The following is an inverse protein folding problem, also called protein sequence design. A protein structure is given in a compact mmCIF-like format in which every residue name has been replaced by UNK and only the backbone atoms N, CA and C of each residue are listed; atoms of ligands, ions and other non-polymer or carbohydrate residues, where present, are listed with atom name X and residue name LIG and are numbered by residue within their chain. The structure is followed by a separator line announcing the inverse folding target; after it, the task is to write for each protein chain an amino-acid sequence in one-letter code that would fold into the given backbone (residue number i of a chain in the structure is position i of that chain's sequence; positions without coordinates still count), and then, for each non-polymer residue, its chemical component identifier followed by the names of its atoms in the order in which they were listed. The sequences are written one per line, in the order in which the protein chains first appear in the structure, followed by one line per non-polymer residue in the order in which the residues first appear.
data_IF_360890549025
#
_entry.id   IF_360890549025
#
_cell.length_a   1.000
_cell.length_b   1.000
_cell.length_c   1.000
_cell.angle_alpha   90.00
_cell.angle_beta   90.00
_cell.angle_gamma   90.00
#
_symmetry.space_group_name_H-M   'P 1'
#
loop_
_entity.id
_entity.type
_entity.pdbx_description
1 polymer ?
#
# COMPACT_ATOMS: atom_id res chain seq x y z
N UNK A 1 -27.49 -5.98 7.74
CA UNK A 1 -26.25 -5.36 6.73
C UNK A 1 -26.01 -3.83 7.73
N UNK A 2 -25.46 -4.19 8.40
CA UNK A 2 -25.16 -2.95 9.39
C UNK A 2 -23.92 -3.13 10.36
N UNK A 3 -22.94 -3.61 9.31
CA UNK A 3 -21.54 -3.19 10.18
C UNK A 3 -20.98 -1.83 9.82
N UNK A 4 -21.24 -1.31 10.86
CA UNK A 4 -20.88 0.19 11.36
C UNK A 4 -19.54 0.06 11.11
N UNK A 5 -19.49 1.21 10.27
CA UNK A 5 -18.68 1.92 9.57
C UNK A 5 -18.02 2.68 11.02
N UNK A 6 -17.47 1.81 11.87
CA UNK A 6 -16.11 2.94 13.11
C UNK A 6 -15.29 3.69 12.15
N UNK A 7 -15.98 5.11 11.05
CA UNK A 7 -14.68 5.84 10.87
C UNK A 7 -13.70 6.16 12.63
N UNK A 8 -12.91 5.61 12.65
CA UNK A 8 -11.72 6.08 13.35
C UNK A 8 -11.56 7.36 12.87
N UNK A 9 -12.14 8.08 13.72
CA UNK A 9 -12.06 10.11 13.23
C UNK A 9 -10.16 10.03 13.42
N UNK A 10 -9.60 9.88 11.98
CA UNK A 10 -8.32 9.90 11.95
C UNK A 10 -7.63 11.56 12.64
N UNK A 11 -7.30 11.37 13.47
CA UNK A 11 -6.71 12.39 14.63
C UNK A 11 -6.05 13.52 13.04
N UNK A 12 -5.89 14.64 13.76
CA UNK A 12 -5.84 16.22 12.73
C UNK A 12 -4.31 15.89 12.30
N UNK A 13 -3.55 14.91 13.59
CA UNK A 13 -1.71 15.27 12.80
C UNK A 13 -2.08 13.85 12.18
N UNK A 14 -2.70 12.49 12.23
CA UNK A 14 -2.64 11.54 11.31
C UNK A 14 -2.99 12.18 9.92
N UNK A 15 -4.13 12.66 9.64
CA UNK A 15 -4.03 13.54 8.09
C UNK A 15 -3.33 14.32 7.97
N UNK A 16 -2.47 14.89 8.42
CA UNK A 16 -1.05 15.96 8.26
C UNK A 16 0.02 14.73 7.72
N UNK A 17 0.06 13.36 8.29
CA UNK A 17 1.26 12.83 8.09
C UNK A 17 0.83 12.17 6.81
N UNK A 18 -0.40 11.90 6.42
CA UNK A 18 -0.79 10.81 5.34
C UNK A 18 -0.39 12.24 3.66
N UNK A 19 -0.76 13.24 4.02
CA UNK A 19 -0.69 13.84 3.27
C UNK A 19 0.92 14.65 3.18
N UNK A 20 1.75 14.99 3.97
CA UNK A 20 2.99 15.02 3.90
C UNK A 20 3.68 13.79 3.62
N UNK A 21 3.57 12.38 3.67
CA UNK A 21 4.08 11.15 3.64
C UNK A 21 3.66 11.08 1.65
N UNK A 22 2.06 10.79 1.53
CA UNK A 22 1.86 11.30 0.22
C UNK A 22 2.38 11.87 -0.90
N UNK A 23 2.75 13.33 -0.55
CA UNK A 23 3.69 14.21 -1.08
C UNK A 23 4.71 14.21 -1.23
N UNK A 24 5.64 13.49 -0.70
CA UNK A 24 7.10 13.26 -0.17
C UNK A 24 7.47 12.57 -0.70
N UNK A 25 6.59 10.84 -0.94
CA UNK A 25 7.05 9.89 -1.80
C UNK A 25 6.43 10.03 -3.54
N UNK A 26 6.16 11.25 -3.66
CA UNK A 26 5.83 11.72 -5.20
C UNK A 26 7.39 11.85 -5.76
N UNK A 27 6.84 11.39 -7.31
CA UNK A 27 8.14 12.23 -7.86
C UNK A 27 8.63 13.53 -8.17
N UNK A 28 7.26 14.06 -7.84
CA UNK A 28 7.53 15.80 -7.64
C UNK A 28 8.14 16.67 -6.87
N UNK A 29 7.83 15.63 -5.65
CA UNK A 29 9.17 16.32 -4.52
C UNK A 29 10.59 16.42 -4.86
N UNK A 30 11.18 15.08 -5.60
CA UNK A 30 12.13 15.18 -5.91
C UNK A 30 12.39 16.32 -6.81
N UNK A 31 12.13 16.09 -7.63
CA UNK A 31 12.31 17.20 -9.42
C UNK A 31 12.31 18.91 -8.20
N UNK A 32 11.47 18.84 -7.48
CA UNK A 32 11.31 20.30 -6.50
C UNK A 32 12.53 20.26 -5.98
N UNK A 33 12.72 19.63 -4.80
CA UNK A 33 13.94 19.47 -3.92
C UNK A 33 14.95 19.63 -4.97
N UNK A 34 15.47 18.81 -6.57
CA UNK A 34 16.57 18.91 -6.54
C UNK A 34 16.79 20.43 -7.26
N UNK A 35 15.76 20.84 -7.72
CA UNK A 35 15.84 22.36 -8.74
C UNK A 35 16.07 23.22 -7.67
N UNK A 36 15.83 23.29 -6.04
CA UNK A 36 15.66 23.64 -4.86
C UNK A 36 17.52 24.04 -4.93
N UNK A 37 18.05 22.97 -4.45
CA UNK A 37 19.62 22.54 -3.93
C UNK A 37 20.12 23.23 -5.40
N UNK A 38 20.17 23.07 -6.40
CA UNK A 38 20.64 23.60 -7.99
C UNK A 38 20.50 25.23 -7.68
N UNK A 39 19.30 25.48 -7.80
CA UNK A 39 19.79 26.90 -7.62
C UNK A 39 20.49 27.82 -6.56
N UNK A 40 20.66 26.72 -5.15
CA UNK A 40 21.33 27.28 -3.93
C UNK A 40 22.55 27.44 -4.11
N UNK A 41 23.31 25.88 -5.39
CA UNK A 41 24.48 26.06 -5.04
C UNK A 41 24.90 27.13 -6.45
N UNK A 42 24.37 27.44 -7.53
CA UNK A 42 24.30 28.33 -8.64
C UNK A 42 24.38 30.13 -7.80
N UNK A 43 23.44 30.32 -6.53
CA UNK A 43 23.48 31.96 -6.44
C UNK A 43 24.65 31.68 -5.23
N UNK A 44 24.77 30.67 -4.63
CA UNK A 44 26.18 30.84 -3.81
C UNK A 44 27.83 31.14 -4.78
N UNK A 45 27.59 30.17 -6.09
CA UNK A 45 28.49 30.14 -6.53
C UNK A 45 28.69 31.38 -7.55
N UNK A 46 27.95 32.06 -8.10
CA UNK A 46 27.66 32.76 -8.71
C UNK A 46 27.82 34.40 -7.99
N UNK A 47 28.15 34.28 -6.56
CA UNK A 47 28.44 35.53 -5.15
C UNK A 47 27.41 36.92 -5.85
N UNK A 48 26.13 36.15 -6.15
CA UNK A 48 25.36 36.95 -6.22
C UNK A 48 24.81 37.80 -4.74
N UNK A 49 25.31 36.96 -3.95
CA UNK A 49 25.47 37.49 -2.76
C UNK A 49 26.25 36.98 -1.40
N UNK A 50 26.74 37.85 -1.00
CA UNK A 50 28.42 37.55 -0.73
C UNK A 50 28.54 36.33 0.30
N UNK A 51 29.82 35.30 -0.15
CA UNK A 51 29.91 34.19 -0.06
C UNK A 51 29.72 33.51 1.83
N UNK A 52 28.09 33.02 1.81
CA UNK A 52 27.46 33.08 2.88
C UNK A 52 27.36 30.89 3.11
N UNK A 53 27.69 30.86 1.69
CA UNK A 53 28.04 29.15 1.95
C UNK A 53 28.88 28.96 1.06
N UNK A 54 30.21 29.15 1.90
CA UNK A 54 30.99 28.46 1.01
C UNK A 54 31.55 27.17 0.43
N UNK A 55 32.08 26.70 -0.69
CA UNK A 55 32.29 25.26 -0.89
C UNK A 55 33.09 24.85 0.32
N UNK A 56 32.33 23.64 1.07
CA UNK A 56 31.67 22.27 0.84
C UNK A 56 29.97 22.83 1.09
N UNK A 57 29.85 23.77 1.02
CA UNK A 57 28.19 23.94 1.63
C UNK A 57 28.10 23.46 2.32
N UNK A 58 28.12 24.03 4.24
CA UNK A 58 27.98 23.11 5.17
C UNK A 58 26.89 23.46 5.60
N UNK A 59 25.92 24.33 5.45
CA UNK A 59 24.20 24.96 5.57
C UNK A 59 23.39 24.06 4.70
N UNK A 60 23.91 24.20 3.52
CA UNK A 60 23.03 23.30 2.20
C UNK A 60 23.06 21.53 3.40
N UNK A 61 24.12 20.68 3.65
CA UNK A 61 24.55 19.93 4.07
C UNK A 61 23.31 19.48 5.08
N UNK A 62 23.48 20.44 6.14
CA UNK A 62 22.61 20.77 7.79
C UNK A 62 21.43 20.67 7.23
N UNK A 63 20.54 21.70 6.35
CA UNK A 63 19.28 21.89 6.56
C UNK A 63 18.97 20.38 6.02
N UNK A 64 19.35 19.49 4.89
CA UNK A 64 18.97 18.44 3.89
C UNK A 64 19.28 17.66 4.93
N UNK A 65 19.93 17.39 6.03
CA UNK A 65 20.20 16.14 6.57
C UNK A 65 19.46 16.43 7.68
N UNK A 66 18.54 17.71 8.06
CA UNK A 66 17.42 17.28 8.86
C UNK A 66 16.32 17.22 8.46
N UNK A 67 16.13 18.04 7.06
CA UNK A 67 15.10 17.25 7.06
C UNK A 67 14.72 15.36 6.40
N UNK A 68 15.91 15.28 6.06
CA UNK A 68 16.29 13.70 6.07
C UNK A 68 15.46 12.54 7.52
N UNK A 69 16.11 13.27 8.70
CA UNK A 69 15.53 12.98 9.52
C UNK A 69 14.45 12.91 10.15
N UNK A 70 13.71 14.14 10.23
CA UNK A 70 12.47 13.75 10.22
C UNK A 70 11.54 13.55 9.49
N UNK A 71 11.70 13.36 8.01
CA UNK A 71 11.10 12.43 6.95
C UNK A 71 10.55 11.05 6.81
N UNK A 72 12.08 10.11 7.43
CA UNK A 72 12.14 8.89 7.79
C UNK A 72 10.61 8.38 8.50
N UNK A 73 10.97 9.07 9.62
CA UNK A 73 9.51 8.63 10.76
C UNK A 73 8.21 9.23 10.20
N UNK A 74 8.17 9.73 9.14
CA UNK A 74 6.83 10.39 8.76
C UNK A 74 6.59 9.39 7.99
N UNK A 75 7.12 8.70 6.99
CA UNK A 75 7.51 7.79 5.96
C UNK A 75 6.86 6.41 6.49
N UNK A 76 7.92 6.32 7.42
CA UNK A 76 7.80 4.57 8.25
C UNK A 76 6.18 4.93 9.22
N UNK A 77 5.89 5.65 9.53
CA UNK A 77 4.26 5.96 10.32
C UNK A 77 3.08 5.76 9.09
N UNK A 78 3.74 5.86 7.91
CA UNK A 78 2.18 6.31 6.91
C UNK A 78 2.67 5.00 6.57
N UNK A 79 3.88 4.04 6.10
CA UNK A 79 3.99 2.79 5.68
C UNK A 79 3.27 1.92 6.75
N UNK A 80 3.72 1.67 7.93
CA UNK A 80 3.13 0.43 9.13
C UNK A 80 1.46 0.94 8.94
N UNK A 81 1.05 2.02 8.67
CA UNK A 81 -0.76 1.93 8.96
C UNK A 81 -0.97 1.56 7.29
N UNK A 82 -0.23 1.45 6.74
CA UNK A 82 -0.88 0.96 5.16
C UNK A 82 -0.93 -0.42 5.01
N UNK A 83 0.01 -1.18 5.87
CA UNK A 83 0.56 -2.25 5.83
C UNK A 83 -0.31 -3.17 6.57
N UNK A 84 -1.10 -2.39 8.26
CA UNK A 84 -1.78 -2.58 8.83
C UNK A 84 -3.06 -3.21 7.97
N UNK A 85 -3.39 -2.34 6.91
CA UNK A 85 -4.74 -2.21 6.17
C UNK A 85 -4.94 -3.56 4.77
N UNK A 86 -3.60 -3.55 5.01
CA UNK A 86 -3.57 -4.44 3.69
C UNK A 86 -3.02 -5.74 4.36
N UNK A 87 -2.56 -6.07 5.37
CA UNK A 87 -2.77 -7.41 6.21
C UNK A 87 -4.13 -7.57 6.44
N UNK A 88 -4.98 -6.88 7.08
CA UNK A 88 -6.20 -6.83 6.78
C UNK A 88 -7.25 -7.45 6.01
N UNK A 89 -6.75 -6.60 5.06
CA UNK A 89 -7.28 -7.04 3.53
C UNK A 89 -7.21 -8.74 3.30
N UNK A 90 -5.11 -8.92 3.26
CA UNK A 90 -5.35 -9.97 2.58
C UNK A 90 -5.85 -10.96 3.98
N UNK A 91 -6.22 -10.75 5.35
CA UNK A 91 -6.90 -12.18 6.33
C UNK A 91 -8.07 -11.90 5.60
N UNK A 92 -9.09 -11.34 4.95
CA UNK A 92 -10.42 -11.56 4.74
C UNK A 92 -10.52 -12.44 3.07
N UNK A 93 -9.47 -11.89 2.76
CA UNK A 93 -9.68 -12.26 1.18
C UNK A 93 -8.94 -13.88 0.95
N UNK A 94 -8.13 -14.49 1.98
CA UNK A 94 -7.84 -15.65 2.17
C UNK A 94 -8.95 -16.56 2.79
N UNK A 95 -9.97 -15.52 3.40
CA UNK A 95 -11.10 -16.32 4.31
C UNK A 95 -12.21 -16.51 3.26
N UNK A 96 -12.20 -15.44 2.07
CA UNK A 96 -13.26 -15.51 0.83
C UNK A 96 -12.60 -16.76 0.21
N UNK A 97 -11.46 -17.15 0.08
CA UNK A 97 -10.84 -18.11 -1.05
C UNK A 97 -11.43 -19.20 -0.65
N UNK A 98 -10.93 -19.34 1.03
CA UNK A 98 -10.77 -20.98 1.60
C UNK A 98 -12.36 -21.33 1.80
N UNK A 99 -13.43 -19.66 1.35
CA UNK A 99 -14.82 -20.81 1.71
C UNK A 99 -15.24 -21.02 0.21
N UNK A 100 -14.56 -20.69 -0.85
CA UNK A 100 -14.95 -20.51 -2.36
C UNK A 100 -14.11 -21.74 -2.73
N UNK A 101 -13.34 -22.16 -1.98
CA UNK A 101 -12.91 -23.66 -2.13
C UNK A 101 -13.63 -24.86 -1.65
N UNK A 102 -14.01 -24.43 -0.43
CA UNK A 102 -15.29 -25.45 -0.01
C UNK A 102 -16.24 -25.34 -0.49
N UNK A 103 -17.03 -24.41 -0.88
CA UNK A 103 -18.13 -24.34 -2.13
C UNK A 103 -17.83 -25.50 -3.50
N UNK A 104 -16.48 -24.84 -3.73
CA UNK A 104 -16.85 -25.77 -4.69
C UNK A 104 -16.20 -27.22 -4.85
N UNK A 105 -15.30 -27.68 -3.73
CA UNK A 105 -15.71 -29.15 -2.84
C UNK A 105 -16.87 -29.88 -2.63
N UNK A 106 -17.54 -29.13 -2.43
CA UNK A 106 -19.20 -29.44 -2.40
C UNK A 106 -19.89 -29.52 -3.30
N UNK A 107 -19.81 -28.61 -4.68
CA UNK A 107 -20.16 -28.81 -5.66
C UNK A 107 -19.68 -29.85 -6.66
N UNK A 108 -18.21 -30.12 -6.54
CA UNK A 108 -17.60 -31.28 -7.01
C UNK A 108 -18.12 -32.92 -6.67
N UNK A 109 -18.01 -32.57 -4.69
CA UNK A 109 -19.07 -33.79 -4.56
C UNK A 109 -20.32 -34.17 -4.49
N UNK A 110 -21.26 -33.28 -5.15
CA UNK A 110 -22.58 -33.12 -5.64
C UNK A 110 -22.49 -33.75 -6.99
N UNK A 111 -21.67 -33.43 -7.82
CA UNK A 111 -21.73 -33.25 -9.62
C UNK A 111 -21.14 -34.93 -9.55
N UNK A 112 -20.26 -35.24 -8.68
CA UNK A 112 -20.02 -36.66 -8.49
C UNK A 112 -21.12 -37.58 -8.27
N UNK A 113 -21.50 -37.52 -7.08
CA UNK A 113 -22.99 -38.10 -6.50
C UNK A 113 -23.55 -38.52 -8.03
N UNK A 114 -24.42 -36.95 -8.72
CA UNK A 114 -25.09 -36.85 -9.41
C UNK A 114 -24.82 -38.27 -10.60
N UNK A 115 -23.90 -37.96 -11.12
CA UNK A 115 -22.86 -39.01 -12.28
C UNK A 115 -23.15 -39.90 -11.84
N UNK A 116 -22.84 -40.78 -10.52
CA UNK A 116 -22.81 -41.90 -10.01
C UNK A 116 -24.70 -42.83 -10.48
N UNK A 117 -25.26 -42.17 -9.41
CA UNK A 117 -26.84 -42.08 -9.48
C UNK A 117 -27.39 -42.14 -11.44
N UNK A 118 -26.84 -41.34 -12.24
CA UNK A 118 -26.99 -41.38 -13.44
C UNK A 118 -26.64 -42.81 -14.16
N UNK A 119 -25.38 -43.06 -13.78
CA UNK A 119 -24.76 -44.67 -14.47
C UNK A 119 -25.81 -45.93 -13.51
N UNK A 120 -25.81 -45.50 -12.64
CA UNK A 120 -26.39 -46.94 -11.85
C UNK A 120 -28.05 -46.75 -12.71
N UNK A 121 -28.77 -45.68 -12.74
CA UNK A 121 -29.64 -45.93 -13.60
C UNK A 121 -30.06 -46.24 -15.13
N UNK A 122 -29.24 -45.83 -15.48
CA UNK A 122 -28.27 -46.50 -17.12
C UNK A 122 -28.35 -47.62 -17.24
N UNK A 123 -27.67 -48.88 -16.03
CA UNK A 123 -27.30 -49.79 -16.02
C UNK A 123 -28.58 -50.95 -15.90
N UNK A 124 -29.42 -50.02 -14.70
CA UNK A 124 -30.40 -51.14 -14.44
C UNK A 124 -31.49 -51.42 -15.74
N UNK A 125 -31.48 -50.25 -16.51
CA UNK A 125 -32.38 -50.49 -17.53
C UNK A 125 -32.01 -50.76 -18.85
N UNK A 126 -30.27 -50.77 -19.04
CA UNK A 126 -30.05 -52.10 -19.96
C UNK A 126 -30.11 -53.35 -19.57
N UNK A 127 -30.40 -53.82 -18.26
CA UNK A 127 -30.30 -55.21 -17.62
C UNK A 127 -31.81 -55.78 -17.59
N UNK A 128 -32.82 -54.82 -17.06
CA UNK A 128 -33.97 -54.90 -17.85
C UNK A 128 -34.37 -55.59 -18.86
N UNK A 129 -33.77 -55.47 -20.36
CA UNK A 129 -34.02 -55.37 -21.22
C UNK A 129 -33.50 -56.75 -21.96
#
# INVERSE_FOLDING_TARGET
MEHSREKHKSTFGQKAADKVASWVGSWKYIIVQSVVLIIWMILNVVSIIEHWDPYPFIFLNLVVAFVAVYTAPIILMSQNRSEERDRKKFEIDLATDRKSEKEIEEIKTQLNRIEHDKIKKILEILEKK
#
